data_IF_397961228508
#
_entry.id   IF_397961228508
#
_cell.length_a   1.000
_cell.length_b   1.000
_cell.length_c   1.000
_cell.angle_alpha   90.00
_cell.angle_beta   90.00
_cell.angle_gamma   90.00
#
_symmetry.space_group_name_H-M   'P 1'
#
loop_
_entity.id
_entity.type
_entity.pdbx_description
1 polymer ?
#
# COMPACT_ATOMS: atom_id res chain seq x y z
N UNK A 1 18.24 -8.24 13.12
CA UNK A 1 16.54 -8.64 13.00
C UNK A 1 15.72 -8.86 11.60
N UNK A 2 14.85 -10.22 12.03
CA UNK A 2 14.47 -10.18 10.69
C UNK A 2 13.06 -9.19 10.92
N UNK A 3 12.65 -8.42 9.83
CA UNK A 3 11.25 -7.37 9.78
C UNK A 3 11.00 -8.59 8.57
N UNK A 4 10.03 -9.24 8.75
CA UNK A 4 8.86 -9.90 7.98
C UNK A 4 7.48 -9.81 9.29
N UNK A 5 7.01 -9.12 8.67
CA UNK A 5 5.68 -8.74 8.93
C UNK A 5 4.49 -9.47 7.72
N UNK A 6 3.79 -10.05 8.40
CA UNK A 6 2.96 -10.58 7.66
C UNK A 6 1.56 -10.21 7.98
N UNK A 7 0.56 -9.48 7.01
CA UNK A 7 -0.11 -9.71 7.56
C UNK A 7 -1.12 -10.05 6.60
N UNK A 8 -2.51 -11.11 7.41
CA UNK A 8 -3.41 -11.39 6.34
C UNK A 8 -4.62 -11.26 6.26
N UNK A 9 -4.82 -9.48 6.11
CA UNK A 9 -6.28 -8.64 6.87
C UNK A 9 -6.34 -8.10 5.32
N UNK A 10 -7.69 -8.47 4.71
CA UNK A 10 -8.56 -7.75 3.37
C UNK A 10 -9.78 -6.39 4.03
N UNK A 11 -9.43 -5.19 3.12
CA UNK A 11 -10.28 -4.25 3.31
C UNK A 11 -10.85 -4.12 1.91
N UNK A 12 -12.20 -3.69 1.73
CA UNK A 12 -13.29 -3.36 0.77
C UNK A 12 -14.01 -1.85 0.94
N UNK A 13 -14.26 -1.34 -0.43
CA UNK A 13 -14.30 0.14 -0.66
C UNK A 13 -15.09 0.00 -1.75
N UNK A 14 -16.23 0.76 -2.01
CA UNK A 14 -17.04 0.95 -3.17
C UNK A 14 -16.48 2.40 -3.71
N UNK A 15 -16.41 1.88 -5.37
CA UNK A 15 -15.91 3.30 -6.13
C UNK A 15 -16.33 3.21 -6.71
N UNK A 16 -17.08 4.74 -7.55
CA UNK A 16 -18.26 5.32 -8.14
C UNK A 16 -17.34 5.20 -9.66
N UNK A 17 -16.47 5.48 -9.78
CA UNK A 17 -15.65 5.93 -11.64
C UNK A 17 -13.97 5.05 -10.95
N UNK A 18 -13.79 4.24 -11.38
CA UNK A 18 -12.15 3.40 -11.02
C UNK A 18 -11.70 3.48 -11.99
N UNK A 19 -11.82 4.54 -13.21
CA UNK A 19 -10.69 4.85 -14.26
C UNK A 19 -10.03 6.15 -13.57
N UNK A 20 -10.79 7.27 -12.57
CA UNK A 20 -10.18 7.95 -12.11
C UNK A 20 -9.34 8.03 -11.06
N UNK A 21 -9.57 6.90 -10.34
CA UNK A 21 -9.39 6.59 -8.84
C UNK A 21 -8.03 5.46 -8.44
N UNK A 22 -7.39 6.64 -7.72
CA UNK A 22 -6.37 5.98 -7.47
C UNK A 22 -6.05 5.71 -5.75
N UNK A 23 -5.65 4.36 -5.29
CA UNK A 23 -5.46 3.89 -4.41
C UNK A 23 -3.77 3.55 -3.93
N UNK A 24 -3.80 4.57 -2.57
CA UNK A 24 -2.57 4.90 -1.78
C UNK A 24 -2.61 3.90 -0.60
N UNK A 25 -1.96 3.12 -0.48
CA UNK A 25 -1.60 1.81 0.64
C UNK A 25 -0.29 2.74 1.20
N UNK A 26 -0.68 3.17 2.70
CA UNK A 26 1.32 3.40 3.49
C UNK A 26 1.07 2.27 4.26
N UNK A 27 2.12 2.22 4.41
CA UNK A 27 2.76 1.06 5.55
C UNK A 27 3.13 2.08 6.60
N UNK A 28 3.43 1.85 7.71
CA UNK A 28 3.66 2.78 9.22
C UNK A 28 3.76 1.96 9.99
N UNK A 29 5.22 2.32 10.66
CA UNK A 29 5.95 1.54 12.00
C UNK A 29 4.92 1.59 12.98
N UNK A 30 3.98 1.03 13.61
CA UNK A 30 3.44 1.50 14.94
C UNK A 30 4.49 1.19 16.35
N UNK A 31 4.60 2.58 16.92
CA UNK A 31 5.24 2.31 17.51
C UNK A 31 5.05 3.19 18.83
N UNK A 32 5.34 2.62 20.26
CA UNK A 32 4.53 2.83 21.49
C UNK A 32 4.75 4.01 21.81
N UNK A 33 4.64 5.50 22.00
CA UNK A 33 5.11 6.73 22.49
C UNK A 33 5.54 7.47 21.08
N UNK A 34 5.71 6.93 20.28
CA UNK A 34 6.28 7.66 18.99
C UNK A 34 4.89 8.13 18.01
N UNK A 35 5.05 8.94 16.54
CA UNK A 35 3.85 9.33 15.98
C UNK A 35 4.20 8.63 14.86
N UNK A 36 4.16 7.04 14.65
CA UNK A 36 3.60 6.22 13.93
C UNK A 36 4.48 6.61 12.48
N UNK A 37 5.88 6.36 12.16
CA UNK A 37 6.49 6.72 11.65
C UNK A 37 5.98 6.41 10.15
N UNK A 38 5.89 6.83 9.12
CA UNK A 38 5.83 6.17 7.55
C UNK A 38 6.97 5.27 6.93
N UNK A 39 6.99 4.43 7.00
CA UNK A 39 7.80 3.38 6.61
C UNK A 39 7.39 3.74 4.92
N UNK A 40 6.62 3.89 4.27
CA UNK A 40 6.63 4.10 2.61
C UNK A 40 5.23 4.03 2.02
N UNK A 41 5.24 4.14 0.84
CA UNK A 41 3.55 4.45 0.21
C UNK A 41 3.84 3.30 -1.23
N UNK A 42 2.67 3.10 -1.70
CA UNK A 42 2.32 2.31 -2.99
C UNK A 42 0.82 3.30 -3.42
N UNK A 43 1.56 3.63 -4.64
CA UNK A 43 0.15 4.23 -5.04
C UNK A 43 -0.01 3.57 -6.31
N UNK A 44 -1.41 2.92 -6.46
CA UNK A 44 -2.20 2.44 -7.43
C UNK A 44 -2.97 2.99 -8.67
N UNK A 45 -2.99 3.69 -9.23
CA UNK A 45 -4.07 3.78 -10.71
C UNK A 45 -4.88 2.68 -10.59
N UNK A 46 -6.17 2.88 -10.46
CA UNK A 46 -6.70 1.58 -10.85
C UNK A 46 -7.12 1.19 -12.33
N UNK A 47 -7.16 2.33 -13.25
CA UNK A 47 -7.06 2.80 -14.56
C UNK A 47 -5.94 1.56 -15.19
N UNK A 48 -4.64 1.81 -14.46
CA UNK A 48 -3.52 1.33 -15.44
C UNK A 48 -3.34 0.12 -14.49
N UNK A 49 -3.51 -0.20 -13.44
CA UNK A 49 -3.25 -1.78 -12.65
C UNK A 49 -4.54 -2.78 -13.12
N UNK A 50 -5.88 -2.19 -13.34
CA UNK A 50 -6.90 -3.26 -14.08
C UNK A 50 -7.06 -2.89 -15.72
N UNK A 51 -5.82 -2.97 -16.36
CA UNK A 51 -5.95 -2.57 -17.69
C UNK A 51 -6.18 -3.75 -18.44
N UNK A 52 -5.76 -4.78 -17.89
CA UNK A 52 -5.16 -6.06 -18.63
C UNK A 52 -6.21 -7.42 -17.72
N UNK A 53 -6.62 -7.31 -16.60
CA UNK A 53 -7.07 -8.10 -15.68
C UNK A 53 -7.74 -7.66 -14.38
N UNK A 54 -9.10 -7.79 -13.94
CA UNK A 54 -9.81 -7.57 -12.85
C UNK A 54 -9.46 -7.52 -11.11
N UNK A 55 -7.94 -8.33 -11.26
CA UNK A 55 -7.35 -8.72 -10.28
C UNK A 55 -6.42 -9.22 -10.22
N UNK A 56 -5.55 -8.38 -9.03
CA UNK A 56 -3.85 -8.49 -9.33
C UNK A 56 -3.25 -9.05 -7.93
N UNK A 57 -2.54 -10.04 -8.25
CA UNK A 57 -1.60 -10.58 -7.19
C UNK A 57 -0.16 -10.29 -7.14
N UNK A 58 0.33 -8.85 -6.84
CA UNK A 58 1.68 -8.86 -6.96
C UNK A 58 2.68 -7.84 -5.91
N UNK A 59 3.94 -8.01 -6.06
CA UNK A 59 4.93 -7.02 -4.83
C UNK A 59 4.61 -6.20 -5.65
N UNK A 60 4.87 -4.79 -4.59
CA UNK A 60 5.03 -3.77 -4.55
C UNK A 60 5.95 -2.91 -4.19
N UNK A 61 7.16 -2.26 -4.96
CA UNK A 61 8.10 -1.32 -4.27
C UNK A 61 7.32 -0.30 -3.59
N UNK A 62 8.04 -0.22 -2.48
CA UNK A 62 8.05 1.02 -1.41
C UNK A 62 8.39 2.03 -1.65
N UNK A 63 7.41 3.45 -1.98
CA UNK A 63 8.10 4.95 -2.75
C UNK A 63 8.04 5.56 -1.70
N UNK A 64 9.10 7.11 -1.32
CA UNK A 64 8.91 7.94 -0.62
C UNK A 64 9.14 7.48 1.27
N UNK A 65 9.79 6.23 1.17
CA UNK A 65 9.60 5.92 2.54
C UNK A 65 11.49 6.35 3.33
N UNK A 66 11.54 6.36 4.93
CA UNK A 66 12.94 6.28 5.23
C UNK A 66 13.32 5.34 5.25
N UNK A 67 14.08 5.34 4.63
CA UNK A 67 15.32 4.37 4.45
C UNK A 67 15.76 4.21 6.09
N UNK A 68 15.57 3.20 6.48
CA UNK A 68 16.30 2.63 7.74
C UNK A 68 17.25 1.84 7.16
N UNK A 69 18.62 2.64 7.45
CA UNK A 69 19.78 1.54 7.75
C UNK A 69 20.22 0.85 9.17
#
# INVERSE_FOLDING_TARGET
MCFKAQFNVGAERFIRDWQTTEVILSVRDLRMYEHDPLIGIVVLPLADTFKQRSQINEYFSLSGGIDYK
#
